data_IF_370110748087
#
_entry.id   IF_370110748087
#
_cell.length_a   1.000
_cell.length_b   1.000
_cell.length_c   1.000
_cell.angle_alpha   90.00
_cell.angle_beta   90.00
_cell.angle_gamma   90.00
#
_symmetry.space_group_name_H-M   'P 1'
#
loop_
_entity.id
_entity.type
_entity.pdbx_description
1 polymer ?
#
# COMPACT_ATOMS: atom_id res chain seq x y z
N UNK A 1 28.01 -39.08 46.81
CA UNK A 1 28.40 -40.72 45.26
C UNK A 1 27.26 -40.31 44.75
N UNK A 2 26.47 -39.87 44.00
CA UNK A 2 25.38 -40.18 43.41
C UNK A 2 24.88 -41.46 42.92
N UNK A 3 24.40 -42.68 43.56
CA UNK A 3 24.29 -43.60 42.64
C UNK A 3 23.30 -43.19 41.71
N UNK A 4 23.92 -43.10 40.22
CA UNK A 4 22.81 -43.39 39.41
C UNK A 4 22.41 -44.30 39.16
N UNK A 5 20.69 -44.81 39.28
CA UNK A 5 20.57 -45.82 38.79
C UNK A 5 20.00 -46.35 37.44
N UNK A 6 20.85 -47.25 37.31
CA UNK A 6 20.85 -47.65 35.94
C UNK A 6 19.43 -47.74 34.74
N UNK A 7 18.31 -48.03 35.37
CA UNK A 7 16.97 -47.78 34.79
C UNK A 7 16.69 -46.55 34.11
N UNK A 8 17.14 -45.67 35.11
CA UNK A 8 16.54 -44.32 34.78
C UNK A 8 17.42 -43.71 34.34
N UNK A 9 18.80 -43.90 34.42
CA UNK A 9 19.80 -42.97 32.79
C UNK A 9 19.25 -44.08 31.11
N UNK A 10 19.12 -44.93 31.31
CA UNK A 10 18.37 -45.85 30.04
C UNK A 10 16.75 -44.97 29.81
N UNK A 11 16.12 -44.72 30.64
CA UNK A 11 15.14 -44.21 30.34
C UNK A 11 14.70 -42.82 29.88
N UNK A 12 16.06 -41.77 30.73
CA UNK A 12 16.46 -40.49 30.26
C UNK A 12 16.72 -40.50 28.92
N UNK A 13 18.07 -41.26 28.24
CA UNK A 13 18.60 -41.54 27.22
C UNK A 13 17.47 -42.31 25.81
N UNK A 14 16.40 -43.37 25.69
CA UNK A 14 15.28 -43.55 25.61
C UNK A 14 14.54 -41.94 25.26
N UNK A 15 13.62 -41.62 26.38
CA UNK A 15 13.39 -40.31 26.39
C UNK A 15 14.15 -39.33 25.45
N UNK A 16 15.14 -38.84 25.68
CA UNK A 16 15.86 -37.69 24.63
C UNK A 16 16.25 -38.50 23.39
N UNK A 17 15.82 -39.45 23.17
CA UNK A 17 16.42 -40.30 21.53
C UNK A 17 15.46 -40.01 20.44
N UNK A 18 13.82 -40.34 21.96
CA UNK A 18 12.34 -39.76 20.88
C UNK A 18 11.88 -38.52 21.03
N UNK A 19 12.18 -37.79 22.24
CA UNK A 19 11.74 -36.42 21.90
C UNK A 19 12.85 -35.49 20.89
N UNK A 20 14.20 -35.66 20.79
CA UNK A 20 15.18 -34.96 20.20
C UNK A 20 14.22 -34.60 18.66
N UNK A 21 13.72 -35.75 17.96
CA UNK A 21 13.12 -35.44 16.42
C UNK A 21 12.08 -34.36 16.53
N UNK A 22 10.99 -35.54 17.52
CA UNK A 22 10.12 -34.48 17.53
C UNK A 22 10.37 -32.66 17.58
N UNK A 23 10.79 -32.28 18.60
CA UNK A 23 11.82 -30.91 19.19
C UNK A 23 12.29 -30.65 17.41
N UNK A 24 13.23 -31.05 16.67
CA UNK A 24 13.64 -30.93 16.13
C UNK A 24 12.78 -30.61 14.60
N UNK A 25 11.80 -31.40 14.43
CA UNK A 25 11.00 -30.94 13.67
C UNK A 25 9.55 -29.91 13.72
N UNK A 26 9.19 -29.56 15.31
CA UNK A 26 8.74 -28.31 15.50
C UNK A 26 9.13 -27.46 15.10
N UNK A 27 10.84 -27.33 15.51
CA UNK A 27 11.83 -26.39 15.35
C UNK A 27 12.00 -25.65 13.70
N UNK A 28 12.23 -26.88 12.95
CA UNK A 28 11.91 -26.46 11.71
C UNK A 28 10.95 -26.13 10.98
N UNK A 29 9.19 -26.02 11.65
CA UNK A 29 7.93 -26.16 11.30
C UNK A 29 7.60 -25.01 11.75
N UNK A 30 8.56 -24.40 12.81
CA UNK A 30 8.65 -22.66 13.33
C UNK A 30 9.45 -21.81 12.79
N UNK A 31 10.47 -22.35 12.43
CA UNK A 31 11.34 -21.36 11.48
C UNK A 31 10.85 -21.16 9.81
N UNK A 32 9.98 -22.19 9.58
CA UNK A 32 9.64 -22.07 8.23
C UNK A 32 8.25 -21.58 8.20
N UNK A 33 7.40 -21.20 9.65
CA UNK A 33 6.21 -19.99 9.66
C UNK A 33 6.89 -19.15 9.75
N UNK A 34 8.15 -18.56 10.65
CA UNK A 34 8.73 -17.65 11.15
C UNK A 34 9.00 -16.63 9.76
N UNK A 35 9.90 -17.76 8.94
CA UNK A 35 10.02 -16.85 7.62
C UNK A 35 9.34 -16.40 6.52
N UNK A 36 7.93 -17.58 6.34
CA UNK A 36 6.57 -16.92 5.92
C UNK A 36 6.01 -15.86 6.28
N UNK A 37 5.99 -15.21 7.62
CA UNK A 37 5.66 -14.46 8.26
C UNK A 37 6.46 -13.32 7.97
N UNK A 38 7.70 -13.36 7.91
CA UNK A 38 8.68 -11.76 8.05
C UNK A 38 8.44 -11.58 6.20
N UNK A 39 9.01 -12.85 5.69
CA UNK A 39 8.44 -12.22 4.15
C UNK A 39 6.46 -12.08 3.75
N UNK A 40 5.70 -11.84 4.39
CA UNK A 40 4.65 -11.54 4.29
C UNK A 40 4.30 -10.07 5.12
N UNK A 41 5.41 -9.96 6.14
CA UNK A 41 5.09 -8.47 6.78
C UNK A 41 6.37 -7.22 5.37
N UNK A 42 7.52 -8.16 5.23
CA UNK A 42 8.60 -7.55 4.08
C UNK A 42 7.48 -6.77 2.96
N UNK A 43 6.32 -7.62 2.73
CA UNK A 43 5.41 -7.72 1.14
C UNK A 43 4.19 -6.36 1.58
N UNK A 44 4.20 -6.91 3.10
CA UNK A 44 2.95 -5.32 3.70
C UNK A 44 3.68 -3.99 3.34
N UNK A 45 5.15 -3.80 4.25
CA UNK A 45 5.81 -3.16 4.46
C UNK A 45 6.16 -2.24 2.77
N UNK A 46 6.70 -2.74 2.23
CA UNK A 46 6.63 -2.80 0.92
C UNK A 46 5.67 -1.80 -0.08
N UNK A 47 4.34 -3.08 0.01
CA UNK A 47 3.33 -2.31 -0.29
C UNK A 47 2.66 -1.28 0.13
N UNK A 48 2.88 -0.91 1.00
CA UNK A 48 2.15 0.66 2.34
C UNK A 48 3.23 1.53 1.53
N UNK A 49 4.63 1.06 1.63
CA UNK A 49 5.15 2.41 1.31
C UNK A 49 5.27 3.01 -0.28
N UNK A 50 4.67 2.01 -1.47
CA UNK A 50 4.52 2.43 -2.41
C UNK A 50 2.99 2.91 -2.40
N UNK A 51 2.03 2.79 -1.55
CA UNK A 51 0.66 3.36 -1.45
C UNK A 51 0.99 4.21 -1.38
N UNK A 52 1.82 4.93 0.26
CA UNK A 52 2.03 6.01 0.38
C UNK A 52 2.59 7.37 -0.91
N UNK A 53 3.79 6.40 -1.53
CA UNK A 53 4.27 7.00 -2.79
C UNK A 53 3.31 7.51 -4.24
N UNK A 54 2.41 6.89 -3.57
CA UNK A 54 1.20 7.25 -4.91
C UNK A 54 0.42 7.66 -4.55
N UNK A 55 0.03 8.09 -3.49
CA UNK A 55 -0.65 8.64 -3.17
C UNK A 55 -0.15 10.59 -2.70
N UNK A 56 1.06 10.57 -2.55
CA UNK A 56 1.91 11.44 -2.49
C UNK A 56 2.16 12.52 -3.60
N UNK A 57 2.28 10.95 -5.20
CA UNK A 57 2.34 11.77 -5.99
C UNK A 57 1.03 12.40 -7.06
N UNK A 58 -0.21 11.44 -6.63
CA UNK A 58 -1.66 12.18 -7.13
C UNK A 58 -1.66 13.55 -6.35
N UNK A 59 -1.07 13.86 -4.81
CA UNK A 59 -1.10 15.04 -4.34
C UNK A 59 -0.31 16.25 -5.13
N UNK A 60 0.94 15.49 -5.30
CA UNK A 60 1.89 16.70 -6.01
C UNK A 60 1.11 17.05 -7.55
N UNK A 61 0.57 15.89 -8.25
CA UNK A 61 0.06 16.39 -9.35
C UNK A 61 -0.89 17.61 -9.67
N UNK A 62 -1.30 17.39 -8.45
CA UNK A 62 -2.40 18.32 -8.38
C UNK A 62 -2.15 19.98 -7.84
N UNK A 63 -1.51 19.43 -6.42
CA UNK A 63 -0.68 20.90 -5.94
C UNK A 63 0.28 21.58 -6.43
N UNK A 64 1.13 21.25 -7.20
CA UNK A 64 1.74 21.49 -8.53
C UNK A 64 1.06 22.42 -9.56
N UNK A 65 0.55 21.28 -10.28
CA UNK A 65 -0.14 21.49 -11.30
C UNK A 65 -1.02 23.04 -11.09
N UNK A 66 -1.75 22.77 -10.17
CA UNK A 66 -3.03 23.94 -9.56
C UNK A 66 -2.28 25.66 -9.78
N UNK A 67 -0.77 25.33 -8.87
CA UNK A 67 -0.24 26.73 -8.58
C UNK A 67 0.94 27.31 -9.65
N UNK A 68 0.92 26.40 -10.48
CA UNK A 68 1.43 26.69 -11.68
C UNK A 68 0.29 27.29 -12.78
N UNK A 69 -0.58 27.19 -12.29
CA UNK A 69 -1.88 27.26 -13.42
C UNK A 69 -1.71 28.58 -14.53
N UNK A 70 -1.17 28.11 -15.39
CA UNK A 70 -1.14 29.09 -16.59
C UNK A 70 -2.86 29.75 -17.51
N UNK A 71 -3.21 30.34 -16.41
CA UNK A 71 -4.79 30.46 -17.38
C UNK A 71 -4.68 31.98 -17.87
N UNK A 72 -3.60 32.85 -18.35
CA UNK A 72 -3.54 34.06 -19.19
C UNK A 72 -4.38 33.79 -20.68
N UNK A 73 -4.27 32.46 -21.05
CA UNK A 73 -5.39 32.45 -22.46
C UNK A 73 -5.74 31.04 -22.13
N UNK A 74 -7.17 30.95 -23.20
CA UNK A 74 -7.85 29.86 -23.51
C UNK A 74 -6.80 28.68 -23.74
N UNK A 75 -6.35 29.10 -24.76
CA UNK A 75 -5.41 27.76 -25.03
C UNK A 75 -4.30 27.19 -24.25
N UNK A 76 -3.51 28.43 -23.65
CA UNK A 76 -3.03 27.53 -22.60
C UNK A 76 -3.55 26.83 -21.38
N UNK A 77 -4.64 27.39 -21.03
CA UNK A 77 -5.33 26.84 -19.94
C UNK A 77 -6.37 25.79 -20.61
N UNK A 78 -6.56 25.07 -21.88
CA UNK A 78 -6.93 23.64 -22.43
C UNK A 78 -5.52 22.95 -22.08
N UNK A 79 -4.28 23.54 -22.72
CA UNK A 79 -3.58 22.81 -22.73
C UNK A 79 -2.76 22.30 -21.28
N UNK A 80 -2.95 23.01 -19.82
CA UNK A 80 -2.59 22.64 -19.16
C UNK A 80 -3.42 21.64 -18.28
N UNK A 81 -4.59 22.01 -18.92
CA UNK A 81 -6.08 21.14 -18.43
C UNK A 81 -5.52 19.45 -18.79
N UNK A 82 -5.43 19.28 -19.94
CA UNK A 82 -5.10 18.18 -20.93
C UNK A 82 -3.55 17.94 -20.12
N UNK A 83 -2.82 18.51 -19.50
CA UNK A 83 -1.48 17.55 -19.23
C UNK A 83 -2.06 17.16 -17.91
N UNK A 84 -2.66 18.29 -17.01
CA UNK A 84 -3.00 17.53 -15.83
C UNK A 84 -3.90 15.83 -15.82
N UNK A 85 -4.93 16.63 -16.45
CA UNK A 85 -5.90 15.02 -16.84
C UNK A 85 -5.24 13.80 -17.44
N UNK A 86 -4.04 13.88 -18.13
CA UNK A 86 -3.25 13.01 -18.97
C UNK A 86 -2.48 12.35 -17.77
N UNK A 87 -1.92 13.21 -16.92
CA UNK A 87 -1.01 12.78 -15.86
C UNK A 87 -1.94 12.17 -14.37
N UNK A 88 -3.29 12.74 -14.44
CA UNK A 88 -3.68 11.39 -13.38
C UNK A 88 -4.24 10.61 -13.98
N UNK A 89 -4.98 10.61 -15.00
CA UNK A 89 -5.33 9.42 -16.07
C UNK A 89 -4.61 7.95 -15.68
N UNK A 90 -3.04 8.45 -15.70
CA UNK A 90 -1.68 7.29 -15.35
C UNK A 90 -1.49 7.52 -14.22
N UNK A 91 -1.75 8.46 -13.20
CA UNK A 91 -1.94 7.78 -11.51
C UNK A 91 -2.61 6.74 -11.12
N UNK A 92 -4.15 7.24 -11.86
CA UNK A 92 -5.19 6.24 -11.42
C UNK A 92 -4.66 5.04 -12.17
N UNK A 93 -4.16 5.02 -12.92
CA UNK A 93 -3.88 3.43 -13.77
C UNK A 93 -2.86 2.35 -12.96
N UNK A 94 -1.81 3.67 -12.31
CA UNK A 94 -0.76 3.02 -11.18
C UNK A 94 -1.35 2.42 -10.19
N UNK A 95 -2.56 3.23 -9.68
CA UNK A 95 -3.30 2.98 -8.27
C UNK A 95 -3.82 2.13 -8.25
N UNK A 96 -4.63 1.84 -9.35
CA UNK A 96 -5.19 0.40 -9.71
C UNK A 96 -4.93 -1.01 -10.21
N UNK A 97 -3.75 -0.84 -10.57
CA UNK A 97 -2.63 -1.96 -10.54
C UNK A 97 -2.23 -2.42 -9.27
N UNK A 98 -1.77 -0.91 -8.43
CA UNK A 98 -1.40 -1.30 -6.96
C UNK A 98 -2.40 -1.83 -6.12
N UNK A 99 -3.59 -1.55 -6.39
CA UNK A 99 -4.38 -1.90 -5.43
C UNK A 99 -5.39 -3.58 -5.57
N UNK A 100 -4.85 -3.63 -6.78
CA UNK A 100 -4.63 -5.00 -7.74
C UNK A 100 -4.12 -6.09 -7.10
N UNK A 101 -2.19 -5.41 -6.41
CA UNK A 101 -1.62 -6.30 -6.58
C UNK A 101 -1.21 -6.62 -4.53
N UNK A 102 -2.78 -5.42 -3.91
CA UNK A 102 -2.50 -5.72 -2.16
C UNK A 102 -2.26 -7.06 -1.85
N UNK A 103 -0.91 -7.38 -0.75
CA UNK A 103 -0.88 -8.51 -0.14
C UNK A 103 -2.18 -9.01 0.99
N UNK A 104 -2.61 -10.56 0.84
CA UNK A 104 -4.12 -10.75 1.88
C UNK A 104 -3.58 -10.55 2.88
N UNK A 105 -4.40 -9.38 3.58
CA UNK A 105 -4.26 -9.47 5.15
C UNK A 105 -4.37 -7.78 4.82
N UNK A 106 -4.28 -7.02 3.93
CA UNK A 106 -3.84 -5.65 4.05
C UNK A 106 -5.38 -5.31 4.69
N UNK A 107 -4.89 -3.92 5.13
CA UNK A 107 -5.73 -2.97 6.18
C UNK A 107 -6.80 -2.67 4.97
N UNK A 108 -8.42 -3.28 5.42
CA UNK A 108 -9.10 -2.75 4.80
C UNK A 108 -9.28 -1.27 4.61
N UNK A 109 -9.34 -0.70 5.97
CA UNK A 109 -9.22 0.63 5.65
C UNK A 109 -8.09 1.59 4.57
N UNK A 110 -7.09 1.18 4.52
CA UNK A 110 -6.02 1.38 3.60
C UNK A 110 -6.56 0.92 1.99
N UNK A 111 -7.49 0.24 1.82
CA UNK A 111 -7.83 -0.11 0.72
C UNK A 111 -9.15 0.54 0.55
N UNK A 112 -9.79 1.12 1.07
CA UNK A 112 -10.61 1.63 1.03
C UNK A 112 -10.47 3.05 0.76
N UNK A 113 -9.57 3.77 1.44
CA UNK A 113 -8.95 5.09 1.14
C UNK A 113 -8.42 4.90 -0.18
N UNK A 114 -7.67 3.90 -0.49
CA UNK A 114 -7.30 3.72 -1.95
C UNK A 114 -7.65 3.82 -3.22
N UNK A 115 -9.11 3.25 -2.90
CA UNK A 115 -10.11 3.08 -4.03
C UNK A 115 -10.83 4.25 -4.20
N UNK A 116 -10.83 5.34 -2.93
CA UNK A 116 -11.55 6.38 -2.33
C UNK A 116 -10.84 7.41 -3.77
N UNK A 117 -9.50 7.26 -3.15
CA UNK A 117 -8.22 8.17 -4.12
C UNK A 117 -8.78 8.06 -5.32
N UNK A 118 -8.70 6.52 -6.26
CA UNK A 118 -9.01 5.93 -7.61
C UNK A 118 -10.38 6.67 -7.90
N UNK A 119 -11.56 6.67 -7.54
CA UNK A 119 -12.52 7.34 -7.62
C UNK A 119 -12.01 8.82 -7.82
N UNK A 120 -11.49 9.12 -7.30
CA UNK A 120 -11.17 11.07 -7.13
C UNK A 120 -10.65 11.19 -8.64
N UNK A 121 -9.60 10.56 -8.62
CA UNK A 121 -8.51 10.48 -9.97
C UNK A 121 -9.50 10.69 -10.98
N UNK A 122 -10.71 8.94 -11.09
CA UNK A 122 -11.19 9.33 -12.37
C UNK A 122 -12.20 10.46 -12.58
N UNK A 123 -12.86 10.89 -11.75
CA UNK A 123 -13.75 11.92 -11.32
C UNK A 123 -12.84 13.25 -12.23
N UNK A 124 -11.94 13.36 -11.85
CA UNK A 124 -11.32 14.85 -12.08
C UNK A 124 -10.38 13.88 -13.62
N UNK A 125 -9.97 12.77 -13.76
CA UNK A 125 -9.78 12.95 -15.19
C UNK A 125 -11.31 12.75 -16.72
N UNK A 126 -12.29 12.54 -16.03
CA UNK A 126 -13.80 12.45 -16.76
C UNK A 126 -14.65 13.60 -16.40
N UNK A 127 -13.71 14.99 -15.46
CA UNK A 127 -14.73 16.72 -15.46
C UNK A 127 -14.35 17.08 -17.01
N UNK A 128 -15.09 17.56 -17.46
CA UNK A 128 -15.22 17.64 -18.91
C UNK A 128 -14.49 18.15 -19.75
N UNK A 129 -14.56 18.04 -21.20
CA UNK A 129 -13.27 18.60 -22.51
C UNK A 129 -13.53 19.99 -22.14
N UNK A 130 -13.20 20.76 -21.46
CA UNK A 130 -12.85 22.89 -20.86
C UNK A 130 -14.60 23.31 -21.13
N UNK A 131 -15.53 22.43 -20.61
CA UNK A 131 -16.90 22.94 -20.73
C UNK A 131 -17.33 22.94 -19.13
N UNK A 132 -16.57 21.84 -18.37
CA UNK A 132 -16.53 22.27 -16.73
C UNK A 132 -16.09 23.87 -16.44
N UNK A 133 -17.09 24.21 -15.12
CA UNK A 133 -16.64 25.37 -14.74
C UNK A 133 -15.33 25.34 -13.89
N UNK A 134 -14.46 26.36 -13.75
CA UNK A 134 -13.11 26.01 -13.51
C UNK A 134 -13.44 25.49 -11.81
N UNK A 135 -14.66 25.94 -11.06
CA UNK A 135 -14.76 25.81 -9.65
C UNK A 135 -14.99 24.31 -9.44
N UNK A 136 -15.64 23.57 -10.54
CA UNK A 136 -15.75 22.14 -10.81
C UNK A 136 -14.57 21.33 -10.86
N UNK A 137 -13.73 21.58 -11.98
CA UNK A 137 -12.22 21.29 -11.86
C UNK A 137 -11.72 21.62 -10.39
N UNK A 138 -11.47 22.31 -9.60
CA UNK A 138 -10.74 22.96 -8.87
C UNK A 138 -11.12 21.92 -7.23
N UNK A 139 -13.00 21.87 -7.45
CA UNK A 139 -13.47 20.98 -6.15
C UNK A 139 -13.34 19.17 -6.94
N UNK A 140 -12.92 18.87 -7.96
CA UNK A 140 -12.54 17.63 -8.33
C UNK A 140 -10.88 17.39 -7.68
N UNK A 141 -9.97 18.18 -7.95
CA UNK A 141 -8.90 18.69 -7.70
C UNK A 141 -8.82 18.63 -6.44
N UNK A 142 -9.23 19.41 -5.57
CA UNK A 142 -9.81 19.28 -3.67
C UNK A 142 -9.63 17.78 -3.14
N UNK A 143 -10.60 16.82 -3.95
CA UNK A 143 -11.04 15.67 -3.83
C UNK A 143 -9.61 14.77 -3.49
N UNK A 144 -9.50 15.36 -4.69
CA UNK A 144 -7.91 13.99 -5.20
C UNK A 144 -6.99 14.35 -3.93
N UNK A 145 -6.70 15.72 -3.86
CA UNK A 145 -5.66 15.80 -2.74
C UNK A 145 -6.12 15.42 -1.43
N UNK A 146 -7.31 15.50 -0.64
CA UNK A 146 -7.73 15.15 0.16
C UNK A 146 -8.19 13.56 0.45
N UNK A 147 -8.46 13.07 0.07
CA UNK A 147 -8.82 11.31 -0.40
C UNK A 147 -6.89 10.81 -0.73
N UNK A 148 -5.52 11.98 -1.23
CA UNK A 148 -4.84 11.45 -1.20
C UNK A 148 -3.81 11.24 0.68
N UNK A 149 -4.18 12.52 1.13
CA UNK A 149 -4.00 12.75 2.48
C UNK A 149 -4.61 11.69 3.09
N UNK A 150 -5.70 11.40 3.23
CA UNK A 150 -6.37 10.53 3.88
C UNK A 150 -5.59 8.86 3.84
N UNK A 151 -5.29 8.75 2.64
CA UNK A 151 -4.60 7.41 2.66
C UNK A 151 -3.02 7.41 2.96
N UNK A 152 -2.57 8.53 2.72
CA UNK A 152 -1.37 8.83 3.58
C UNK A 152 -0.91 8.40 5.35
N UNK A 153 -2.62 9.51 5.65
CA UNK A 153 -3.05 9.11 7.20
C UNK A 153 -3.27 7.91 7.58
N UNK A 154 -3.78 7.44 7.07
CA UNK A 154 -4.22 5.42 7.68
C UNK A 154 -3.22 4.69 7.21
N UNK A 155 -2.30 4.84 5.77
CA UNK A 155 -1.28 3.70 5.64
C UNK A 155 -0.31 3.98 6.89
N UNK A 156 0.18 2.54 7.29
CA UNK A 156 1.16 2.61 8.62
C UNK A 156 2.39 3.03 7.61
N UNK A 157 3.20 3.85 8.53
CA UNK A 157 5.25 4.40 8.14
C UNK A 157 5.75 3.69 9.38
N UNK A 158 6.16 2.58 9.38
CA UNK A 158 7.31 1.80 10.05
C UNK A 158 8.57 2.55 9.77
#
# INVERSE_FOLDING_TARGET
MAQIDIPTAVLAVLVSVTLSPVINLLTDGLKGFVRRTLEQKDRMANWNHETVELAKEAKIIWATQYQEQDTSSFDRRRTWSRNVQNRIRQTKSRLLNHAQSAPPGADEEVEQSLMELIAACEGLSESDHGRGSKDEFEKAGKRVKENAEEVIRVTPHN
#
